data_IF_731021794085
#
_entry.id   IF_731021794085
#
_cell.length_a   1.000
_cell.length_b   1.000
_cell.length_c   1.000
_cell.angle_alpha   90.00
_cell.angle_beta   90.00
_cell.angle_gamma   90.00
#
_symmetry.space_group_name_H-M   'P 1'
#
loop_
_entity.id
_entity.type
_entity.pdbx_description
1 polymer ?
#
# COMPACT_ATOMS: atom_id res chain seq x y z
N UNK A 1 -1.82 11.89 12.17
CA UNK A 1 -1.79 12.29 11.09
C UNK A 1 -2.18 13.73 10.63
N UNK A 2 -0.91 14.36 9.88
CA UNK A 2 -1.81 15.75 9.36
C UNK A 2 -1.62 15.92 7.73
N UNK A 3 -1.48 15.50 7.44
CA UNK A 3 -2.09 14.91 5.79
C UNK A 3 -3.30 15.85 5.32
N UNK A 4 -3.16 16.77 4.60
CA UNK A 4 -4.46 16.87 3.33
C UNK A 4 -5.43 16.27 2.94
N UNK A 5 -4.48 14.97 2.29
CA UNK A 5 -5.19 13.64 2.14
C UNK A 5 -5.73 12.73 3.33
N UNK A 6 -7.16 12.73 3.30
CA UNK A 6 -8.04 11.96 4.84
C UNK A 6 -7.44 10.53 4.29
N UNK A 7 -7.38 9.64 5.25
CA UNK A 7 -7.18 8.57 5.48
C UNK A 7 -8.63 7.21 4.91
N UNK A 8 -9.53 7.91 4.58
CA UNK A 8 -10.92 7.43 3.84
C UNK A 8 -10.39 7.88 2.51
N UNK A 9 -9.49 8.35 1.61
CA UNK A 9 -8.93 8.43 0.25
C UNK A 9 -9.44 7.31 -0.49
N UNK A 10 -10.48 7.28 -1.33
CA UNK A 10 -10.46 6.36 -2.25
C UNK A 10 -9.62 6.82 -3.76
N UNK A 11 -8.81 5.40 -3.89
CA UNK A 11 -7.88 5.62 -4.68
C UNK A 11 -8.31 5.13 -6.32
N UNK A 12 -7.48 6.39 -7.24
CA UNK A 12 -7.41 6.19 -8.46
C UNK A 12 -8.22 4.48 -9.15
N UNK A 13 -9.31 4.04 -10.04
CA UNK A 13 -9.27 2.54 -10.01
C UNK A 13 -8.45 2.76 -12.03
N UNK A 14 -8.94 1.83 -12.32
CA UNK A 14 -8.54 1.40 -13.78
C UNK A 14 -9.70 0.64 -14.34
N UNK A 15 -9.96 1.21 -15.57
CA UNK A 15 -10.59 0.90 -15.98
C UNK A 15 -10.23 -0.51 -17.15
N UNK A 16 -11.00 -1.64 -17.17
CA UNK A 16 -10.52 -2.28 -18.17
C UNK A 16 -10.90 -1.76 -19.33
N UNK A 17 -9.58 -2.50 -20.13
CA UNK A 17 -9.49 -2.46 -21.75
C UNK A 17 -8.89 -3.78 -22.44
N UNK A 18 -9.06 -3.90 -23.38
CA UNK A 18 -8.35 -5.12 -24.69
C UNK A 18 -7.44 -4.88 -25.05
N UNK A 19 -6.69 -3.73 -24.64
CA UNK A 19 -5.76 -3.42 -25.47
C UNK A 19 -4.81 -1.85 -24.41
N UNK A 20 -3.44 -2.52 -24.43
CA UNK A 20 -2.65 -1.10 -23.45
C UNK A 20 -2.98 -0.14 -23.94
N UNK A 21 -2.73 0.86 -23.38
CA UNK A 21 -3.10 2.33 -24.22
C UNK A 21 -1.04 2.95 -24.97
N UNK A 22 -1.34 3.71 -25.94
CA UNK A 22 0.11 3.55 -26.56
C UNK A 22 -0.08 5.58 -27.28
N UNK A 23 1.08 5.66 -27.09
CA UNK A 23 1.50 6.69 -27.28
C UNK A 23 2.34 7.50 -26.55
N UNK A 24 3.00 8.59 -26.63
CA UNK A 24 3.63 9.17 -25.67
C UNK A 24 3.12 9.68 -24.42
N UNK A 25 3.73 10.19 -23.59
CA UNK A 25 3.29 9.59 -21.87
C UNK A 25 2.60 8.84 -21.07
N UNK A 26 2.60 7.68 -21.94
CA UNK A 26 2.12 5.93 -21.22
C UNK A 26 3.51 5.28 -20.53
N UNK A 27 3.55 4.71 -19.11
CA UNK A 27 4.64 4.36 -18.44
C UNK A 27 3.54 3.01 -18.12
N UNK A 28 4.02 1.53 -18.15
CA UNK A 28 3.55 0.27 -18.08
C UNK A 28 4.17 -0.07 -16.92
N UNK A 29 3.77 -0.52 -15.80
CA UNK A 29 4.17 -1.47 -14.32
C UNK A 29 2.99 -2.51 -14.57
N UNK A 30 3.73 -3.96 -14.10
CA UNK A 30 3.17 -5.18 -13.61
C UNK A 30 1.90 -4.84 -12.95
N UNK A 31 0.49 -5.81 -13.08
CA UNK A 31 -0.34 -5.63 -12.39
C UNK A 31 -0.06 -6.91 -11.66
N UNK A 32 0.32 -6.49 -10.17
CA UNK A 32 0.01 -7.56 -9.15
C UNK A 32 -1.23 -8.37 -8.61
N UNK A 33 -1.10 -9.36 -8.32
CA UNK A 33 -2.54 -9.68 -7.67
C UNK A 33 -2.17 -9.64 -6.29
N UNK A 34 -2.98 -8.68 -5.00
CA UNK A 34 -2.67 -7.96 -4.03
C UNK A 34 -3.50 -7.78 -2.89
N UNK A 35 -3.49 -7.06 -2.23
CA UNK A 35 -4.11 -6.16 -1.37
C UNK A 35 -3.28 -4.44 -1.68
N UNK A 36 -3.96 -3.42 -2.92
CA UNK A 36 -4.20 -2.34 -2.95
C UNK A 36 -4.29 -1.60 -1.23
N UNK A 37 -3.12 -1.02 -1.36
CA UNK A 37 -2.74 -0.50 0.16
C UNK A 37 -2.27 1.05 -0.43
N UNK A 38 -2.97 1.72 0.33
CA UNK A 38 -2.08 3.39 1.25
C UNK A 38 -1.84 2.85 2.47
N UNK A 39 0.01 3.66 1.91
CA UNK A 39 0.36 3.85 2.89
C UNK A 39 0.66 5.14 3.18
N UNK A 40 0.70 5.60 4.37
CA UNK A 40 1.11 6.89 5.61
C UNK A 40 1.51 6.93 6.04
N UNK A 41 3.07 7.72 5.97
CA UNK A 41 3.76 8.15 7.12
C UNK A 41 4.01 9.65 7.65
N UNK A 42 3.52 9.99 9.11
CA UNK A 42 3.40 11.66 9.51
C UNK A 42 4.56 11.54 10.54
N UNK A 43 5.70 11.34 10.66
CA UNK A 43 6.74 11.45 11.47
C UNK A 43 7.22 9.89 11.99
N UNK A 44 6.80 9.72 13.03
CA UNK A 44 6.69 7.91 13.67
C UNK A 44 5.40 7.49 13.28
N UNK A 45 4.30 8.14 13.04
CA UNK A 45 2.93 7.55 12.65
C UNK A 45 2.94 6.57 11.24
N UNK A 46 2.49 5.30 11.36
CA UNK A 46 2.34 4.72 10.43
C UNK A 46 0.91 4.46 10.34
N UNK A 47 -0.16 4.65 9.06
CA UNK A 47 -1.19 3.60 8.91
C UNK A 47 -1.27 2.91 7.52
N UNK A 48 -1.16 1.93 7.26
CA UNK A 48 -1.77 0.95 6.37
C UNK A 48 -3.32 0.84 5.96
N UNK A 49 -3.66 1.48 4.71
CA UNK A 49 -5.15 1.41 4.68
C UNK A 49 -5.25 0.91 2.86
N UNK A 50 -6.46 -0.17 3.09
CA UNK A 50 -7.16 -1.18 1.73
C UNK A 50 -7.43 -0.16 1.27
N UNK A 51 -7.58 -0.47 -0.27
CA UNK A 51 -8.57 0.08 -0.87
C UNK A 51 -10.36 0.53 -0.50
N UNK A 52 -11.15 -0.47 0.50
CA UNK A 52 -11.99 -0.09 1.29
C UNK A 52 -11.50 0.20 2.68
N UNK A 53 -10.99 1.47 2.77
CA UNK A 53 -10.58 2.06 4.23
C UNK A 53 -10.12 1.17 5.26
N UNK A 54 -10.16 0.23 5.10
CA UNK A 54 -10.15 -0.80 6.23
C UNK A 54 -8.60 -0.94 6.33
N UNK A 55 -8.11 -0.35 8.01
CA UNK A 55 -6.82 -0.61 8.62
C UNK A 55 -6.17 -1.51 8.37
N UNK A 56 -4.96 -1.79 7.94
CA UNK A 56 -4.44 -3.48 7.63
C UNK A 56 -3.28 -3.61 8.28
N UNK A 57 -2.60 -2.40 9.01
CA UNK A 57 -1.29 -2.44 9.60
C UNK A 57 -1.10 -3.56 10.37
N UNK A 58 -2.01 -3.58 11.52
CA UNK A 58 -1.97 -4.84 12.36
C UNK A 58 -1.84 -6.40 11.66
N UNK A 59 -2.01 -6.69 10.49
CA UNK A 59 -1.95 -7.79 9.59
C UNK A 59 -0.65 -8.05 8.74
N UNK A 60 -0.33 -6.64 9.08
CA UNK A 60 1.01 -6.67 8.32
C UNK A 60 2.46 -5.45 9.01
N UNK A 61 2.56 -6.09 10.04
CA UNK A 61 3.33 -5.02 10.93
C UNK A 61 4.97 -5.08 10.67
N UNK A 62 4.91 -5.99 9.96
CA UNK A 62 6.73 -5.89 9.02
C UNK A 62 6.10 -5.17 8.36
N UNK A 63 5.36 -4.95 7.35
CA UNK A 63 5.34 -3.31 6.33
C UNK A 63 4.95 -2.45 7.01
N UNK A 64 4.76 -2.38 8.41
CA UNK A 64 4.24 -0.93 8.94
C UNK A 64 5.56 -0.38 9.46
N UNK A 65 6.20 -1.96 10.15
CA UNK A 65 7.60 -1.05 10.26
C UNK A 65 8.47 -0.32 9.58
N UNK A 66 8.57 -1.32 7.93
CA UNK A 66 9.59 -1.48 7.31
C UNK A 66 9.46 0.21 6.72
N UNK A 67 7.82 0.73 6.82
CA UNK A 67 7.41 1.89 6.21
C UNK A 67 7.99 2.72 7.34
N UNK A 68 7.82 2.50 8.12
CA UNK A 68 8.31 3.66 9.94
C UNK A 68 10.10 3.44 9.51
N UNK A 69 11.02 2.66 8.84
CA UNK A 69 12.59 2.77 9.08
C UNK A 69 13.08 3.72 7.58
N UNK A 70 11.96 4.02 7.18
CA UNK A 70 12.10 5.06 5.57
C UNK A 70 13.24 5.88 6.14
N UNK A 71 14.05 6.92 5.81
CA UNK A 71 14.47 7.92 5.90
C UNK A 71 13.22 9.31 5.39
N UNK A 72 12.87 9.23 5.16
CA UNK A 72 11.58 9.81 4.75
C UNK A 72 10.74 9.87 5.65
N UNK A 73 10.09 10.82 6.40
CA UNK A 73 9.29 10.68 7.49
C UNK A 73 7.52 11.26 7.27
N UNK A 74 7.50 12.05 5.77
CA UNK A 74 6.40 12.34 5.53
C UNK A 74 5.81 11.97 3.96
N UNK A 75 4.74 11.13 4.00
CA UNK A 75 4.64 10.65 2.84
C UNK A 75 2.90 10.02 2.88
N UNK A 76 2.70 10.28 1.87
CA UNK A 76 1.36 9.46 1.16
C UNK A 76 1.70 8.10 -0.01
N UNK A 77 1.68 6.72 -0.04
CA UNK A 77 2.09 6.04 -1.31
C UNK A 77 0.94 5.11 -1.06
N UNK A 78 0.66 5.34 -2.68
CA UNK A 78 -0.17 4.02 -3.13
C UNK A 78 0.79 2.90 -3.96
N UNK A 79 0.44 1.86 -3.99
CA UNK A 79 0.99 0.30 -4.26
C UNK A 79 -0.06 -0.74 -3.61
N UNK A 80 0.63 -1.99 -3.83
CA UNK A 80 0.40 -3.06 -3.64
C UNK A 80 1.35 -3.75 -2.88
N UNK A 81 0.08 -4.36 -1.58
CA UNK A 81 0.68 -5.46 -0.92
C UNK A 81 0.26 -6.71 -1.38
N UNK A 82 2.09 -7.93 -1.62
CA UNK A 82 2.25 -8.78 -1.89
C UNK A 82 2.87 -9.66 -1.16
N UNK A 83 3.23 -11.14 -1.40
CA UNK A 83 3.78 -12.20 -1.20
C UNK A 83 4.40 -12.78 -2.36
N UNK A 84 6.25 -12.28 -2.62
CA UNK A 84 7.07 -12.62 -3.64
C UNK A 84 6.68 -14.06 -4.01
N UNK A 85 6.99 -14.40 -5.17
CA UNK A 85 6.32 -16.21 -5.54
C UNK A 85 5.47 -17.03 -4.90
N UNK A 86 4.42 -16.18 -4.53
CA UNK A 86 3.20 -16.82 -3.06
C UNK A 86 1.74 -16.29 -4.69
N UNK A 87 0.85 -16.93 -4.67
CA UNK A 87 -0.44 -16.92 -5.03
C UNK A 87 -0.94 -16.00 -4.30
N UNK A 88 -1.93 -15.21 -4.73
CA UNK A 88 -3.11 -14.51 -3.76
C UNK A 88 -3.36 -15.06 -2.84
N UNK A 89 -4.21 -16.47 -2.75
CA UNK A 89 -4.38 -17.11 -1.92
C UNK A 89 -3.65 -17.12 -0.40
N UNK A 90 -2.20 -17.06 -0.57
CA UNK A 90 -1.47 -17.41 0.44
C UNK A 90 -1.18 -16.03 0.85
N UNK A 91 -1.64 -14.55 0.18
CA UNK A 91 -1.93 -13.51 1.02
C UNK A 91 -3.14 -13.29 1.63
N UNK A 92 -4.42 -13.94 1.61
CA UNK A 92 -5.41 -13.91 1.86
C UNK A 92 -5.79 -14.47 3.61
N UNK A 93 -4.44 -15.41 3.65
CA UNK A 93 -4.22 -16.01 4.80
C UNK A 93 -3.60 -14.81 6.38
N UNK A 94 -3.39 -13.70 5.73
CA UNK A 94 -2.68 -13.10 6.68
C UNK A 94 -3.80 -12.18 7.22
N UNK A 95 -4.92 -11.91 7.21
CA UNK A 95 -6.48 -11.38 7.28
C UNK A 95 -6.80 -12.00 8.23
N UNK A 96 -6.13 -12.76 9.53
CA UNK A 96 -6.85 -13.62 9.98
C UNK A 96 -6.84 -12.54 11.51
N UNK A 97 -7.79 -13.43 12.37
CA UNK A 97 -8.15 -12.34 14.02
C UNK A 97 -7.35 -12.56 14.77
N UNK A 98 -6.64 -14.08 15.03
CA UNK A 98 -6.21 -14.01 16.00
C UNK A 98 -3.84 -13.22 15.95
N UNK A 99 -3.71 -12.66 16.24
CA UNK A 99 -2.48 -12.06 16.70
C UNK A 99 -1.46 -12.90 16.84
N UNK A 100 -1.37 -14.36 17.32
CA UNK A 100 -0.50 -15.07 17.25
C UNK A 100 -0.56 -15.57 16.03
N UNK A 101 -1.18 -15.95 15.11
CA UNK A 101 -1.42 -16.37 13.56
C UNK A 101 -0.80 -15.35 12.67
N UNK A 102 -1.04 -14.14 13.18
CA UNK A 102 -0.66 -12.99 12.38
C UNK A 102 0.88 -13.01 12.34
N UNK A 103 1.20 -12.68 13.36
CA UNK A 103 2.85 -12.51 13.85
C UNK A 103 3.61 -13.99 12.89
N UNK A 104 3.24 -14.95 13.80
CA UNK A 104 3.29 -16.31 12.41
C UNK A 104 3.38 -16.17 11.19
N UNK A 105 2.57 -15.82 10.44
CA UNK A 105 2.26 -16.00 9.44
C UNK A 105 3.26 -14.48 8.69
N UNK A 106 3.56 -13.22 9.38
CA UNK A 106 4.27 -12.21 8.56
C UNK A 106 6.09 -12.75 8.55
N UNK A 107 6.11 -13.71 10.01
CA UNK A 107 7.66 -14.29 9.49
C UNK A 107 7.57 -15.26 8.67
N UNK A 108 6.61 -16.21 8.46
CA UNK A 108 6.60 -17.29 7.20
C UNK A 108 6.68 -17.04 6.19
N UNK A 109 5.87 -15.96 6.26
CA UNK A 109 5.66 -15.20 4.35
C UNK A 109 5.36 -13.61 4.69
N UNK A 110 6.56 -13.12 4.78
CA UNK A 110 6.83 -11.68 5.04
C UNK A 110 6.12 -11.19 3.14
N UNK A 111 5.23 -10.14 3.82
CA UNK A 111 4.44 -9.28 2.49
C UNK A 111 5.93 -8.52 1.95
N UNK A 112 5.70 -7.73 0.78
CA UNK A 112 5.99 -6.37 0.02
C UNK A 112 5.22 -5.50 -0.23
N UNK A 113 5.46 -4.72 0.24
CA UNK A 113 4.63 -2.84 -0.65
C UNK A 113 5.59 -2.82 -1.67
N UNK A 114 4.48 -2.94 -2.91
CA UNK A 114 5.31 -2.24 -4.34
C UNK A 114 4.46 -0.77 -4.30
N UNK A 115 4.94 0.56 -4.49
CA UNK A 115 4.78 1.37 -4.48
C UNK A 115 4.24 1.28 -5.99
N UNK A 116 3.39 2.43 -6.42
CA UNK A 116 3.10 2.72 -7.66
C UNK A 116 2.91 4.19 -8.29
N UNK A 117 2.21 4.95 -6.68
CA UNK A 117 2.05 6.44 -6.88
C UNK A 117 2.28 6.74 -5.52
N UNK A 118 2.47 8.01 -6.01
CA UNK A 118 2.76 9.03 -4.68
C UNK A 118 1.75 10.30 -4.56
N UNK A 119 1.32 10.11 -3.54
CA UNK A 119 -0.13 11.36 -3.39
C UNK A 119 0.17 12.50 -2.74
N UNK A 120 0.98 12.25 -2.00
CA UNK A 120 1.87 13.38 -1.01
C UNK A 120 3.16 13.41 -0.46
N UNK A 121 3.62 14.24 -0.98
CA UNK A 121 5.53 14.13 -0.43
C UNK A 121 5.61 14.82 1.06
N UNK A 122 7.32 14.84 1.27
CA UNK A 122 8.01 15.64 2.14
C UNK A 122 7.18 16.87 2.73
N UNK A 123 6.49 17.59 2.01
CA UNK A 123 5.81 18.85 2.51
C UNK A 123 4.51 18.32 3.51
N UNK A 124 3.88 17.21 3.05
CA UNK A 124 3.09 16.89 3.51
C UNK A 124 1.32 17.58 2.75
N UNK A 125 1.64 18.37 1.15
CA UNK A 125 0.92 18.21 0.49
C UNK A 125 0.72 17.81 -0.42
N UNK A 126 -1.06 17.56 -0.77
CA UNK A 126 -1.28 16.68 -2.10
C UNK A 126 -0.58 16.99 -3.06
N UNK A 127 -0.83 15.85 -3.84
CA UNK A 127 -0.35 15.83 -5.42
C UNK A 127 -1.44 15.17 -6.12
N UNK A 128 -3.03 15.34 -5.65
CA UNK A 128 -3.65 14.96 -6.68
C UNK A 128 -4.47 16.11 -6.74
N UNK A 129 -3.85 17.19 -6.90
CA UNK A 129 -4.80 18.46 -7.59
C UNK A 129 -3.71 19.17 -8.28
N UNK A 130 -3.19 18.83 -9.05
CA UNK A 130 -1.95 19.23 -10.41
C UNK A 130 -2.54 18.56 -11.65
#
# INVERSE_FOLDING_TARGET
MTFSIPLSLEPMEAEPADQLPTGPGWSYEPKYDGFRCLAFRDGVEVALQSRRQRPLARFFPEVAAAIGELRIERFVMDGELIIRGAEFDTLQLRLHPAESRIRKLAHDHPATFVAFDLLAGRSGASLLAQ
#
